data_IF_765082042093
#
_entry.id   IF_765082042093
#
_cell.length_a   1.000
_cell.length_b   1.000
_cell.length_c   1.000
_cell.angle_alpha   90.00
_cell.angle_beta   90.00
_cell.angle_gamma   90.00
#
_symmetry.space_group_name_H-M   'P 1'
#
loop_
_entity.id
_entity.type
_entity.pdbx_description
1 polymer ?
#
# COMPACT_ATOMS: atom_id res chain seq x y z
N UNK A 1 -1.67 -21.61 10.06
CA UNK A 1 -1.42 -20.01 8.86
C UNK A 1 -2.36 -19.77 8.90
N UNK A 2 -3.37 -18.63 9.31
CA UNK A 2 -4.87 -17.86 8.91
C UNK A 2 -5.21 -17.63 7.23
N UNK A 3 -6.08 -18.40 6.57
CA UNK A 3 -6.25 -18.67 5.28
C UNK A 3 -6.99 -17.21 5.19
N UNK A 4 -6.02 -16.33 3.69
CA UNK A 4 -6.91 -15.16 3.46
C UNK A 4 -8.08 -15.40 2.15
N UNK A 5 -9.19 -14.52 2.38
CA UNK A 5 -10.25 -14.71 1.65
C UNK A 5 -9.53 -14.90 -0.07
N UNK A 6 -10.36 -15.78 -0.79
CA UNK A 6 -9.56 -15.26 -2.34
C UNK A 6 -10.13 -14.36 -2.75
N UNK A 7 -11.38 -13.81 -2.46
CA UNK A 7 -11.61 -12.38 -3.01
C UNK A 7 -10.84 -11.12 -2.50
N UNK A 8 -10.36 -11.20 -1.39
CA UNK A 8 -9.94 -9.73 -0.79
C UNK A 8 -8.10 -10.27 -1.44
N UNK A 9 -7.77 -11.32 -2.30
CA UNK A 9 -6.95 -11.83 -2.73
C UNK A 9 -6.48 -11.22 -3.90
N UNK A 10 -7.85 -11.38 -4.55
CA UNK A 10 -8.29 -10.92 -5.62
C UNK A 10 -8.23 -9.06 -6.05
N UNK A 11 -8.97 -8.69 -4.84
CA UNK A 11 -8.65 -7.34 -4.74
C UNK A 11 -7.26 -6.40 -4.55
N UNK A 12 -6.51 -7.62 -3.55
CA UNK A 12 -5.13 -6.75 -3.22
C UNK A 12 -4.24 -6.91 -4.86
N UNK A 13 -4.62 -7.63 -5.63
CA UNK A 13 -3.80 -8.30 -6.41
C UNK A 13 -4.44 -7.25 -7.89
N UNK A 14 -5.65 -6.65 -7.78
CA UNK A 14 -5.95 -5.84 -8.62
C UNK A 14 -5.59 -3.97 -7.88
N UNK A 15 -5.44 -4.17 -6.88
CA UNK A 15 -4.44 -3.04 -6.28
C UNK A 15 -3.18 -2.73 -6.53
N UNK A 16 -2.32 -4.17 -6.93
CA UNK A 16 -1.18 -4.07 -7.32
C UNK A 16 -1.00 -3.92 -8.81
N UNK A 17 -1.82 -4.69 -9.72
CA UNK A 17 -2.07 -4.07 -11.36
C UNK A 17 -2.42 -2.58 -11.39
N UNK A 18 -3.32 -1.77 -11.08
CA UNK A 18 -3.49 -0.21 -10.91
C UNK A 18 -2.02 0.26 -10.60
N UNK A 19 -1.49 -0.07 -9.29
CA UNK A 19 -0.36 0.61 -8.68
C UNK A 19 0.72 0.51 -9.53
N UNK A 20 0.96 -0.27 -10.59
CA UNK A 20 1.98 -0.36 -11.58
C UNK A 20 1.85 0.21 -12.77
N UNK A 21 0.90 0.34 -13.25
CA UNK A 21 0.12 0.24 -14.57
C UNK A 21 -1.19 2.08 -14.15
N UNK A 22 -1.62 2.02 -13.28
CA UNK A 22 -3.43 2.55 -13.47
C UNK A 22 -3.04 3.89 -13.12
N UNK A 23 -4.37 4.82 -13.77
CA UNK A 23 -3.82 6.18 -13.10
C UNK A 23 -4.40 6.63 -11.60
N UNK A 24 -4.68 7.48 -11.28
CA UNK A 24 -4.95 8.25 -9.99
C UNK A 24 -6.16 7.54 -9.53
N UNK A 25 -7.14 7.51 -10.53
CA UNK A 25 -8.68 7.27 -10.10
C UNK A 25 -8.94 5.78 -9.67
N UNK A 26 -8.22 4.97 -10.78
CA UNK A 26 -8.70 3.73 -11.03
C UNK A 26 -7.95 3.56 -9.22
N UNK A 27 -6.45 3.95 -8.85
CA UNK A 27 -5.86 3.63 -7.72
C UNK A 27 -6.72 3.70 -6.94
N UNK A 28 -7.35 4.94 -6.59
CA UNK A 28 -8.43 5.56 -5.73
C UNK A 28 -9.70 4.75 -5.53
N UNK A 29 -10.15 4.17 -6.82
CA UNK A 29 -11.48 3.21 -6.65
C UNK A 29 -10.77 1.33 -6.20
N UNK A 30 -9.89 1.20 -6.64
CA UNK A 30 -9.34 -0.06 -5.75
C UNK A 30 -9.07 0.00 -4.34
N UNK A 31 -8.51 1.22 -3.58
CA UNK A 31 -8.47 1.57 -2.40
C UNK A 31 -9.64 1.58 -1.29
N UNK A 32 -10.85 2.16 -2.51
CA UNK A 32 -12.13 1.97 -1.69
C UNK A 32 -12.75 0.59 -1.88
N UNK A 33 -12.43 -0.30 -2.62
CA UNK A 33 -13.03 -1.33 -2.65
C UNK A 33 -12.35 -2.28 -1.59
N UNK A 34 -11.19 -2.07 -1.22
CA UNK A 34 -10.31 -2.58 -0.24
C UNK A 34 -10.58 -2.53 0.82
N UNK A 35 -11.44 -1.26 1.29
CA UNK A 35 -11.71 -0.41 2.62
C UNK A 35 -11.14 0.36 3.06
N UNK A 36 -9.74 0.95 2.76
CA UNK A 36 -8.99 2.05 2.89
C UNK A 36 -9.06 2.93 3.61
N UNK A 37 -10.28 3.68 3.07
CA UNK A 37 -11.50 4.51 3.43
C UNK A 37 -12.73 4.55 2.77
N UNK A 38 -13.58 4.86 3.42
CA UNK A 38 -15.23 4.98 2.75
C UNK A 38 -15.46 6.58 1.71
N UNK A 39 -16.20 6.10 1.00
CA UNK A 39 -17.06 6.89 0.21
C UNK A 39 -17.14 8.32 0.87
N UNK A 40 -17.71 8.41 1.93
CA UNK A 40 -17.99 9.54 2.58
C UNK A 40 -16.69 9.93 3.78
N UNK A 41 -15.78 9.38 3.71
CA UNK A 41 -14.41 9.95 4.15
C UNK A 41 -13.62 11.54 3.54
N UNK A 42 -13.65 12.48 4.22
CA UNK A 42 -13.38 13.99 3.73
C UNK A 42 -12.55 13.46 1.95
N UNK A 43 -12.85 14.46 1.62
CA UNK A 43 -11.69 14.37 0.84
C UNK A 43 -10.16 14.62 0.35
N UNK A 44 -9.66 15.38 1.42
CA UNK A 44 -8.81 15.58 2.19
C UNK A 44 -8.11 14.49 2.87
N UNK A 45 -8.47 13.76 3.47
CA UNK A 45 -8.20 12.01 4.03
C UNK A 45 -7.70 11.49 3.11
N UNK A 46 -8.81 11.31 2.08
CA UNK A 46 -8.64 10.27 0.70
C UNK A 46 -7.23 10.71 0.09
N UNK A 47 -7.49 11.80 -0.19
CA UNK A 47 -5.99 12.49 -0.57
C UNK A 47 -5.21 12.41 -0.43
N UNK A 48 -4.58 12.29 0.88
CA UNK A 48 -3.69 12.12 2.16
C UNK A 48 -3.47 10.47 1.89
N UNK A 49 -4.14 9.49 2.11
CA UNK A 49 -4.46 8.62 2.13
C UNK A 49 -3.79 7.87 0.97
N UNK A 50 -4.19 8.92 -0.54
CA UNK A 50 -3.63 8.16 -1.69
C UNK A 50 -1.95 8.40 -1.83
N UNK A 51 -1.98 9.42 -1.27
CA UNK A 51 -0.42 10.11 -1.34
C UNK A 51 0.28 8.48 -0.78
N UNK A 52 0.25 8.65 0.49
CA UNK A 52 0.62 7.61 1.35
C UNK A 52 0.97 6.35 0.21
N UNK A 53 -0.26 6.16 -0.13
CA UNK A 53 -0.44 4.56 -1.39
C UNK A 53 0.75 5.21 -2.08
N UNK A 54 0.65 5.98 -3.30
CA UNK A 54 1.67 6.73 -3.91
C UNK A 54 3.21 6.76 -3.43
N UNK A 55 3.58 7.07 -2.56
CA UNK A 55 4.79 6.94 -2.01
C UNK A 55 5.13 5.91 -1.66
N UNK A 56 4.42 4.45 -1.05
CA UNK A 56 4.61 3.23 -0.33
C UNK A 56 5.26 2.61 -1.86
N UNK A 57 4.27 2.81 -3.00
CA UNK A 57 4.50 2.45 -4.21
C UNK A 57 5.77 2.28 -5.27
N UNK A 58 6.27 3.74 -4.40
CA UNK A 58 7.40 3.96 -5.27
C UNK A 58 8.62 2.83 -5.55
N UNK A 59 8.85 1.47 -4.58
CA UNK A 59 9.66 0.80 -4.91
C UNK A 59 9.39 -0.11 -5.91
N UNK A 60 7.89 -0.47 -6.07
CA UNK A 60 7.03 -1.20 -7.39
C UNK A 60 7.49 -0.51 -8.75
N UNK A 61 7.05 0.44 -8.77
CA UNK A 61 7.31 0.88 -9.75
C UNK A 61 8.08 1.28 -11.04
N UNK A 62 9.66 0.97 -9.80
CA UNK A 62 10.84 1.09 -10.48
C UNK A 62 10.98 0.37 -10.91
N UNK A 63 11.54 0.18 -12.31
CA UNK A 63 12.12 -1.07 -12.97
C UNK A 63 13.62 -1.03 -12.87
N UNK A 64 13.94 -1.38 -11.62
CA UNK A 64 15.40 -1.50 -11.18
C UNK A 64 15.28 -2.07 -9.71
N UNK A 65 16.64 -3.07 -9.01
CA UNK A 65 16.39 -3.10 -7.32
C UNK A 65 16.41 -1.81 -6.69
N UNK A 66 15.82 -2.26 -5.58
CA UNK A 66 15.27 -0.82 -4.42
C UNK A 66 16.17 -1.28 -3.75
N UNK A 67 17.11 -0.20 -2.91
CA UNK A 67 17.97 -0.35 -1.90
C UNK A 67 16.97 0.21 -0.73
N UNK A 68 16.53 -0.76 0.20
CA UNK A 68 16.04 -0.28 1.31
C UNK A 68 16.33 0.24 2.72
N UNK A 69 18.14 -0.30 2.51
CA UNK A 69 19.06 -0.38 3.38
C UNK A 69 19.39 1.40 3.57
N UNK A 70 19.25 1.95 2.40
CA UNK A 70 19.33 3.50 1.60
C UNK A 70 18.74 3.86 2.14
N UNK A 71 17.50 3.67 1.92
CA UNK A 71 15.77 4.23 1.55
C UNK A 71 15.14 5.07 3.26
N UNK A 72 14.64 6.51 3.00
CA UNK A 72 14.31 7.24 3.95
C UNK A 72 12.47 6.36 3.92
N UNK A 73 12.16 5.49 2.92
CA UNK A 73 10.77 5.51 2.21
C UNK A 73 10.22 5.08 3.94
N UNK A 74 10.37 4.18 5.01
CA UNK A 74 9.68 3.89 5.52
C UNK A 74 9.35 4.86 7.07
N UNK A 75 10.84 5.79 6.64
CA UNK A 75 10.36 7.39 7.67
C UNK A 75 9.15 7.88 7.40
N UNK A 76 9.25 8.73 6.08
CA UNK A 76 8.67 9.30 5.19
C UNK A 76 6.95 8.59 5.46
N UNK A 77 6.48 7.13 5.52
CA UNK A 77 5.77 6.39 5.20
C UNK A 77 5.35 6.80 7.06
N UNK A 78 5.85 6.80 7.83
CA UNK A 78 5.51 6.57 9.32
C UNK A 78 5.11 8.68 9.80
N UNK A 79 5.83 9.18 8.94
CA UNK A 79 5.59 10.38 9.30
C UNK A 79 4.01 10.84 8.75
N UNK A 80 3.87 9.90 7.45
CA UNK A 80 2.45 10.48 6.94
C UNK A 80 1.28 9.93 7.99
N UNK A 81 1.92 8.67 8.49
CA UNK A 81 0.77 7.62 8.94
C UNK A 81 0.55 8.58 10.44
N UNK A 82 1.49 9.22 11.22
CA UNK A 82 1.25 9.98 12.33
C UNK A 82 0.49 11.60 11.97
N UNK A 83 0.73 12.12 11.13
CA UNK A 83 -0.22 13.98 10.64
C UNK A 83 -1.89 12.97 10.50
N UNK A 84 -1.98 11.57 9.34
CA UNK A 84 -3.27 10.70 9.34
C UNK A 84 -3.77 10.58 10.75
N UNK A 85 -3.44 9.94 11.38
CA UNK A 85 -3.91 9.69 12.64
C UNK A 85 -3.78 10.85 14.19
N UNK A 86 -3.22 11.65 13.84
CA UNK A 86 -3.59 12.88 14.75
C UNK A 86 -4.43 13.74 14.37
N UNK A 87 -5.11 13.14 13.23
CA UNK A 87 -6.62 14.16 12.51
C UNK A 87 -7.94 13.27 13.09
N UNK A 88 -8.60 14.33 14.28
CA UNK A 88 -10.08 13.75 14.72
C UNK A 88 -11.10 13.43 14.00
N UNK A 89 -10.92 13.74 12.33
CA UNK A 89 -11.63 13.56 11.67
C UNK A 89 -11.77 12.16 10.93
N UNK A 90 -11.31 11.40 10.84
CA UNK A 90 -10.72 10.16 10.42
C UNK A 90 -11.52 9.14 11.08
N UNK A 91 -12.79 9.14 11.43
CA UNK A 91 -13.75 8.01 11.74
C UNK A 91 -13.88 6.31 11.29
N UNK A 92 -13.41 6.23 10.27
CA UNK A 92 -13.08 5.04 8.65
C UNK A 92 -12.29 4.51 9.80
N UNK A 93 -12.45 3.39 10.08
CA UNK A 93 -11.33 2.25 10.52
C UNK A 93 -11.78 1.31 9.02
N UNK A 94 -10.55 1.11 8.67
CA UNK A 94 -10.62 -0.22 7.43
C UNK A 94 -10.48 -1.46 8.07
N UNK A 95 -11.22 -2.66 6.95
CA UNK A 95 -11.31 -4.01 7.41
C UNK A 95 -10.31 -4.67 8.17
N UNK A 96 -10.67 -5.46 9.03
CA UNK A 96 -9.89 -6.16 9.89
C UNK A 96 -8.61 -7.13 8.99
N UNK A 97 -9.72 -7.76 7.97
CA UNK A 97 -8.87 -8.29 7.23
C UNK A 97 -8.43 -7.31 5.82
N UNK A 98 -8.09 -6.19 5.76
CA UNK A 98 -7.53 -5.58 4.87
C UNK A 98 -6.55 -4.95 5.84
N UNK A 99 -6.61 -4.79 7.38
CA UNK A 99 -5.47 -4.11 8.04
C UNK A 99 -4.64 -5.28 8.67
N UNK A 100 -4.85 -6.39 8.38
CA UNK A 100 -4.22 -7.70 8.58
C UNK A 100 -3.21 -7.94 7.32
N UNK A 101 -3.39 -7.97 6.30
CA UNK A 101 -3.11 -7.99 4.78
C UNK A 101 -1.61 -6.64 4.76
N UNK A 102 -2.58 -5.75 4.95
CA UNK A 102 -1.48 -4.58 5.04
C UNK A 102 -0.28 -4.50 6.01
N UNK A 103 -0.59 -4.89 7.23
CA UNK A 103 0.46 -5.01 7.92
C UNK A 103 1.25 -6.32 7.93
N UNK A 104 0.83 -7.63 6.77
CA UNK A 104 2.31 -8.05 6.45
C UNK A 104 2.90 -7.68 5.25
N UNK A 105 2.62 -6.81 4.45
CA UNK A 105 2.99 -5.87 3.97
C UNK A 105 4.16 -5.00 4.46
N UNK A 106 3.39 -4.23 4.99
CA UNK A 106 4.54 -3.57 5.93
C UNK A 106 5.73 -4.16 6.61
N UNK A 107 5.49 -5.13 7.42
CA UNK A 107 6.53 -6.47 8.06
C UNK A 107 7.25 -6.89 7.31
N UNK A 108 6.60 -6.64 5.89
CA UNK A 108 8.27 -7.03 4.44
C UNK A 108 9.20 -6.20 4.66
N UNK A 109 8.43 -4.80 4.45
CA UNK A 109 8.98 -3.79 3.89
C UNK A 109 9.86 -3.78 5.28
N UNK A 110 9.81 -3.30 6.16
CA UNK A 110 10.61 -2.84 7.48
C UNK A 110 11.58 -4.53 7.80
N UNK A 111 11.47 -5.61 7.53
CA UNK A 111 11.86 -6.54 7.38
C UNK A 111 13.08 -6.55 5.83
N UNK A 112 12.88 -5.98 5.00
CA UNK A 112 13.82 -5.37 3.92
C UNK A 112 14.77 -4.12 4.42
N UNK A 113 14.01 -3.43 4.84
CA UNK A 113 15.00 -2.61 5.24
C UNK A 113 16.02 -2.69 6.53
N UNK A 114 15.56 -3.77 7.51
CA UNK A 114 16.73 -4.00 8.63
C UNK A 114 17.61 -4.81 8.05
N UNK A 115 17.55 -5.56 6.96
CA UNK A 115 18.48 -6.74 6.61
C UNK A 115 19.05 -5.71 5.31
N UNK A 116 18.85 -4.60 4.91
CA UNK A 116 19.55 -3.63 3.87
C UNK A 116 19.45 -4.51 2.65
N UNK A 117 18.33 -5.24 2.57
CA UNK A 117 18.25 -5.37 1.37
C UNK A 117 18.06 -5.00 -0.20
N UNK A 118 18.40 -5.16 -0.81
CA UNK A 118 17.89 -4.80 -2.24
C UNK A 118 17.51 -5.60 -3.48
N UNK A 119 16.49 -4.94 -3.58
CA UNK A 119 15.09 -6.31 -4.56
C UNK A 119 14.73 -5.48 -5.54
N UNK A 120 14.63 -6.06 -6.47
CA UNK A 120 13.50 -5.42 -7.74
C UNK A 120 11.73 -5.77 -7.30
N UNK A 121 11.26 -5.32 -6.76
CA UNK A 121 10.01 -5.28 -6.52
C UNK A 121 9.21 -6.01 -7.19
N UNK A 122 9.19 -4.58 -8.33
CA UNK A 122 8.84 -4.96 -10.14
C UNK A 122 8.66 -5.72 -10.34
N UNK A 123 9.80 -6.54 -10.88
CA UNK A 123 9.61 -7.98 -11.49
C UNK A 123 9.43 -9.42 -10.50
N UNK A 124 9.25 -8.93 -9.34
CA UNK A 124 8.48 -10.15 -8.28
C UNK A 124 6.98 -9.71 -8.34
N UNK A 125 6.50 -8.72 -8.09
CA UNK A 125 5.34 -8.49 -8.51
C UNK A 125 4.21 -8.75 -9.72
N UNK A 126 4.82 -8.29 -10.90
CA UNK A 126 4.54 -8.69 -11.99
C UNK A 126 4.12 -9.77 -12.15
N UNK A 127 4.43 -10.89 -12.09
CA UNK A 127 4.72 -12.42 -11.35
C UNK A 127 3.42 -12.85 -11.36
N UNK A 128 3.10 -11.99 -10.48
CA UNK A 128 1.47 -12.31 -9.81
C UNK A 128 0.19 -11.64 -10.24
N UNK A 129 0.94 -10.15 -10.98
CA UNK A 129 -0.06 -9.48 -11.83
C UNK A 129 -0.51 -9.51 -13.15
N UNK A 130 0.40 -10.17 -13.92
CA UNK A 130 0.52 -10.66 -15.45
C UNK A 130 -0.01 -12.12 -15.23
N UNK A 131 -1.71 -12.11 -15.64
CA UNK A 131 -1.87 -13.23 -16.13
C UNK A 131 -3.73 -13.10 -16.79
#
# INVERSE_FOLDING_TARGET
MQPIDPALAEDFRDLARVALNGDPDETKAAMLRIGYFDPDTAPHHQTLIQSMFDVAMGPIRQDAPFDFGQSDLLERLRDMGLAIGSDRELSHVPPAATLFLHRKIGGMYLMAAKLGARVNLRDMVMKYTEN
#
